data_IF_879093860259
#
_entry.id   IF_879093860259
#
_cell.length_a   1.000
_cell.length_b   1.000
_cell.length_c   1.000
_cell.angle_alpha   90.00
_cell.angle_beta   90.00
_cell.angle_gamma   90.00
#
_symmetry.space_group_name_H-M   'P 1'
#
loop_
_entity.id
_entity.type
_entity.pdbx_description
1 polymer ?
#
# COMPACT_ATOMS: atom_id res chain seq x y z
N UNK A 1 -15.20 -0.24 9.01
CA UNK A 1 -14.02 -1.24 9.78
C UNK A 1 -13.63 -2.27 9.88
N UNK A 2 -15.03 -2.76 9.97
CA UNK A 2 -15.04 -4.87 10.58
C UNK A 2 -14.60 -5.18 9.11
N UNK A 3 -14.77 -4.88 8.41
CA UNK A 3 -14.37 -5.52 6.71
C UNK A 3 -12.50 -5.28 6.76
N UNK A 4 -12.43 -4.13 7.21
CA UNK A 4 -10.93 -3.44 7.21
C UNK A 4 -10.02 -4.34 8.04
N UNK A 5 -10.61 -4.56 9.28
CA UNK A 5 -9.73 -5.45 10.31
C UNK A 5 -10.10 -6.96 9.95
N UNK A 6 -11.11 -7.76 9.44
CA UNK A 6 -10.90 -8.64 8.81
C UNK A 6 -9.84 -8.79 7.59
N UNK A 7 -9.68 -8.12 6.93
CA UNK A 7 -9.17 -8.34 6.01
C UNK A 7 -7.43 -8.38 6.53
N UNK A 8 -7.32 -7.60 7.55
CA UNK A 8 -5.11 -7.29 8.35
C UNK A 8 -5.30 -9.06 8.96
N UNK A 9 -6.17 -9.42 9.12
CA UNK A 9 -6.06 -10.93 9.85
C UNK A 9 -5.88 -12.02 8.96
N UNK A 10 -6.59 -11.49 7.73
CA UNK A 10 -6.25 -12.57 6.76
C UNK A 10 -5.02 -12.04 6.17
N UNK A 11 -4.05 -11.11 5.87
CA UNK A 11 -3.25 -11.09 5.76
C UNK A 11 -2.10 -11.38 6.43
N UNK A 12 -2.62 -11.38 7.45
CA UNK A 12 -1.66 -12.01 9.05
C UNK A 12 -1.61 -13.29 8.78
N UNK A 13 -2.54 -14.18 8.77
CA UNK A 13 -2.61 -15.57 8.85
C UNK A 13 -1.87 -16.21 7.52
N UNK A 14 -2.22 -15.48 6.61
CA UNK A 14 -1.71 -16.17 5.29
C UNK A 14 0.02 -16.10 5.24
N UNK A 15 0.42 -15.03 6.22
CA UNK A 15 1.76 -14.76 6.07
C UNK A 15 2.21 -15.75 7.17
N UNK A 16 1.60 -16.55 7.88
CA UNK A 16 1.81 -17.62 8.76
C UNK A 16 2.40 -19.26 8.16
N UNK A 17 1.23 -19.04 7.08
CA UNK A 17 1.53 -20.60 6.36
C UNK A 17 2.80 -20.69 5.76
N UNK A 18 2.77 -22.06 5.28
CA UNK A 18 3.53 -21.95 4.38
C UNK A 18 2.69 -22.74 2.65
N UNK A 19 3.45 -23.06 1.59
CA UNK A 19 2.59 -23.08 0.22
C UNK A 19 1.52 -23.91 0.42
N UNK A 20 1.75 -25.13 1.45
CA UNK A 20 0.76 -26.34 1.49
C UNK A 20 -0.29 -25.53 2.77
N UNK A 21 0.20 -24.46 3.31
CA UNK A 21 -1.37 -24.12 4.38
C UNK A 21 -0.76 -24.59 5.63
N UNK A 22 0.36 -25.11 5.86
CA UNK A 22 0.69 -25.30 7.77
C UNK A 22 0.83 -24.24 8.29
N UNK A 23 0.79 -23.89 9.54
CA UNK A 23 1.37 -22.79 10.57
C UNK A 23 2.55 -23.27 10.90
N UNK A 24 3.89 -22.01 10.10
CA UNK A 24 5.18 -22.03 10.91
C UNK A 24 5.49 -22.24 11.99
N UNK A 25 5.40 -23.54 12.90
CA UNK A 25 5.40 -23.12 14.22
C UNK A 25 6.52 -22.42 15.25
N UNK A 26 7.63 -21.71 14.50
CA UNK A 26 9.34 -22.00 15.41
C UNK A 26 9.19 -20.33 14.98
N UNK A 27 8.60 -19.87 13.66
CA UNK A 27 9.66 -18.84 13.14
C UNK A 27 8.86 -17.44 13.88
N UNK A 28 9.31 -16.69 14.53
CA UNK A 28 9.42 -15.36 14.94
C UNK A 28 9.39 -14.14 13.72
N UNK A 29 8.52 -13.67 13.73
CA UNK A 29 8.08 -12.80 12.63
C UNK A 29 8.01 -11.41 12.87
N UNK A 30 7.91 -9.96 12.49
CA UNK A 30 8.30 -8.84 12.45
C UNK A 30 6.95 -8.18 11.66
N UNK A 31 5.83 -7.49 12.24
CA UNK A 31 5.25 -6.74 11.15
C UNK A 31 6.00 -5.26 11.02
N UNK A 32 6.12 -4.50 9.93
CA UNK A 32 6.29 -3.64 9.90
C UNK A 32 5.53 -2.99 8.86
N UNK A 33 4.99 -1.27 9.47
CA UNK A 33 4.02 -0.56 8.90
C UNK A 33 4.40 1.11 8.70
N UNK A 34 4.02 1.53 7.63
CA UNK A 34 4.63 2.75 7.23
C UNK A 34 3.24 3.48 6.71
N UNK A 35 3.03 4.58 7.53
CA UNK A 35 1.81 5.40 7.31
C UNK A 35 1.64 7.03 7.02
N UNK A 36 1.05 7.76 6.12
CA UNK A 36 1.25 8.90 6.34
C UNK A 36 -0.25 9.26 6.74
N UNK A 37 -0.23 9.84 7.63
CA UNK A 37 -1.39 10.70 8.34
C UNK A 37 -1.61 12.40 7.80
N UNK A 38 -3.08 12.70 6.73
CA UNK A 38 -3.00 13.22 6.57
C UNK A 38 -3.89 14.41 7.88
N UNK A 39 -3.80 15.91 7.61
CA UNK A 39 -4.12 16.91 8.50
C UNK A 39 -5.61 16.54 8.55
N UNK A 40 -5.99 16.11 8.11
CA UNK A 40 -8.40 16.17 8.23
C UNK A 40 -8.42 14.29 8.10
N UNK A 41 -7.29 13.33 8.37
CA UNK A 41 -7.83 12.34 8.65
C UNK A 41 -7.88 11.36 7.59
N UNK A 42 -8.46 12.09 6.56
CA UNK A 42 -8.89 11.57 5.13
C UNK A 42 -7.32 11.57 4.13
N UNK A 43 -7.44 10.55 3.21
CA UNK A 43 -6.23 10.14 2.07
C UNK A 43 -5.17 9.84 3.40
N UNK A 44 -5.04 8.37 3.91
CA UNK A 44 -3.50 7.89 4.35
C UNK A 44 -3.24 6.88 3.38
N UNK A 45 -1.74 7.03 3.22
CA UNK A 45 -0.54 6.31 2.15
C UNK A 45 -0.33 5.16 3.69
N UNK A 46 -0.66 3.63 2.76
CA UNK A 46 -0.10 2.88 3.81
C UNK A 46 0.56 1.89 3.30
N UNK A 47 1.93 0.96 3.42
CA UNK A 47 2.57 -0.24 3.57
C UNK A 47 2.84 -0.92 4.63
N UNK A 48 2.10 -2.06 4.76
CA UNK A 48 2.62 -2.87 5.86
C UNK A 48 3.19 -4.41 4.74
N UNK A 49 4.19 -5.14 5.42
CA UNK A 49 5.00 -6.14 5.53
C UNK A 49 5.05 -7.06 6.92
N UNK A 50 5.63 -8.52 6.62
CA UNK A 50 5.33 -9.13 7.51
C UNK A 50 6.66 -10.06 7.13
N UNK A 51 7.24 -9.79 7.67
CA UNK A 51 8.70 -10.72 7.26
C UNK A 51 9.37 -11.60 8.30
N UNK A 52 10.03 -12.42 8.14
CA UNK A 52 10.73 -13.33 8.75
C UNK A 52 11.67 -12.76 10.07
N UNK A 53 11.88 -13.15 11.14
CA UNK A 53 12.80 -12.09 12.12
C UNK A 53 14.76 -12.25 11.25
N UNK A 54 14.71 -13.39 11.26
CA UNK A 54 16.08 -13.54 9.96
C UNK A 54 16.33 -13.09 9.06
N UNK A 55 15.27 -12.18 8.63
CA UNK A 55 14.69 -11.54 7.18
C UNK A 55 15.00 -10.04 7.77
N UNK A 56 14.75 -9.49 8.37
CA UNK A 56 13.96 -8.26 8.96
C UNK A 56 15.05 -7.36 8.61
N UNK A 57 16.44 -6.89 8.45
CA UNK A 57 17.31 -6.21 7.82
C UNK A 57 16.88 -6.05 6.41
N UNK A 58 16.70 -7.15 5.50
CA UNK A 58 16.50 -6.97 4.45
C UNK A 58 15.12 -6.25 3.60
N UNK A 59 14.11 -6.68 4.96
CA UNK A 59 13.01 -6.61 4.16
C UNK A 59 12.71 -5.04 4.96
N UNK A 60 13.24 -4.70 5.64
CA UNK A 60 13.28 -3.08 5.82
C UNK A 60 13.50 -2.18 4.74
N UNK A 61 14.69 -2.48 3.79
CA UNK A 61 15.62 -2.12 3.09
C UNK A 61 14.32 -1.83 1.70
N UNK A 62 14.42 -2.99 1.60
CA UNK A 62 13.22 -3.41 0.69
C UNK A 62 11.64 -2.58 0.92
N UNK A 63 11.40 -1.78 2.10
CA UNK A 63 10.23 -1.67 2.15
C UNK A 63 10.21 0.20 2.14
N UNK A 64 11.34 0.43 2.62
CA UNK A 64 11.92 1.91 2.28
C UNK A 64 12.06 2.22 1.36
N UNK A 65 12.33 1.44 0.28
CA UNK A 65 12.55 1.82 -1.40
C UNK A 65 11.16 1.67 -1.82
N UNK A 66 10.17 0.54 -1.43
CA UNK A 66 8.71 0.99 -1.76
C UNK A 66 8.03 1.70 -1.42
N UNK A 67 8.31 2.24 -0.43
CA UNK A 67 7.26 3.16 0.01
C UNK A 67 8.22 4.48 -0.82
N UNK A 68 9.08 4.67 -0.77
CA UNK A 68 9.81 5.97 -2.09
C UNK A 68 9.10 6.10 -3.03
N UNK A 69 9.35 4.71 -3.91
CA UNK A 69 8.35 4.60 -4.91
C UNK A 69 6.74 5.17 -4.98
N UNK A 70 6.09 4.68 -4.14
CA UNK A 70 4.95 4.55 -3.79
C UNK A 70 4.60 6.08 -3.03
N UNK A 71 4.79 7.06 -2.27
CA UNK A 71 5.43 8.32 -2.16
C UNK A 71 5.13 9.01 -3.59
N UNK A 72 6.34 8.87 -4.39
CA UNK A 72 7.00 9.40 -5.97
C UNK A 72 5.65 9.32 -6.76
N UNK A 73 5.06 7.90 -6.84
CA UNK A 73 3.96 8.08 -7.80
C UNK A 73 2.18 8.64 -7.39
N UNK A 74 2.08 8.15 -5.56
CA UNK A 74 0.94 9.01 -4.90
C UNK A 74 0.94 10.80 -5.40
N UNK A 75 1.86 11.46 -4.97
CA UNK A 75 2.25 12.46 -5.00
C UNK A 75 2.82 13.21 -6.64
N UNK A 76 2.66 12.25 -7.59
CA UNK A 76 3.01 12.59 -8.76
C UNK A 76 2.13 13.69 -9.59
N UNK A 77 2.44 14.83 -10.29
CA UNK A 77 1.50 15.45 -10.84
C UNK A 77 0.46 14.92 -12.03
N UNK A 78 -0.41 14.50 -11.93
CA UNK A 78 -1.21 13.72 -12.90
C UNK A 78 -2.18 14.63 -14.16
N UNK A 79 -2.00 14.83 -15.12
CA UNK A 79 -2.96 15.42 -16.47
C UNK A 79 -4.23 15.78 -15.94
N UNK A 80 -4.97 16.50 -15.65
CA UNK A 80 -6.41 16.55 -15.17
C UNK A 80 -7.01 16.03 -16.18
N UNK A 81 -7.06 15.39 -17.32
CA UNK A 81 -7.60 14.55 -18.50
C UNK A 81 -9.20 13.31 -18.10
N UNK A 82 -9.56 13.85 -16.79
CA UNK A 82 -10.86 13.11 -16.35
C UNK A 82 -11.74 13.79 -16.55
N UNK A 83 -13.04 13.19 -16.98
CA UNK A 83 -13.81 14.49 -17.55
C UNK A 83 -14.74 14.90 -16.51
N UNK A 84 -14.60 15.07 -15.02
CA UNK A 84 -15.00 15.65 -14.09
C UNK A 84 -14.00 17.05 -13.78
N UNK A 85 -12.74 16.91 -14.13
CA UNK A 85 -11.90 17.81 -14.47
C UNK A 85 -11.95 19.32 -14.60
N UNK A 86 -12.26 20.10 -13.92
CA UNK A 86 -12.41 21.62 -14.65
C UNK A 86 -11.67 22.23 -15.91
N UNK A 87 -10.29 21.73 -16.00
CA UNK A 87 -9.68 21.92 -16.81
C UNK A 87 -8.95 20.95 -17.94
N UNK A 88 -10.03 19.93 -17.80
CA UNK A 88 -9.62 18.55 -19.18
C UNK A 88 -10.60 19.42 -20.66
N UNK A 89 -9.69 18.94 -21.32
CA UNK A 89 -9.89 19.59 -22.53
C UNK A 89 -11.48 18.91 -23.57
N UNK A 90 -11.97 19.37 -23.66
CA UNK A 90 -13.04 18.98 -24.48
C UNK A 90 -13.05 17.88 -25.45
N UNK A 91 -13.71 16.65 -24.97
CA UNK A 91 -13.56 15.45 -25.75
C UNK A 91 -13.65 15.70 -27.52
N UNK A 92 -14.76 16.43 -27.95
CA UNK A 92 -14.76 17.03 -29.20
C UNK A 92 -15.07 18.51 -29.29
N UNK A 93 -13.97 19.18 -29.73
CA UNK A 93 -14.08 20.52 -30.20
C UNK A 93 -14.60 20.94 -31.32
N UNK A 94 -15.83 21.46 -31.61
CA UNK A 94 -16.90 21.04 -32.39
C UNK A 94 -16.73 22.66 -33.28
N UNK A 95 -15.57 23.29 -32.43
CA UNK A 95 -15.08 24.65 -33.23
C UNK A 95 -14.00 24.12 -34.70
N UNK A 96 -14.71 24.13 -36.23
CA UNK A 96 -14.29 24.61 -37.19
C UNK A 96 -13.87 26.12 -37.15
#
# INVERSE_FOLDING_TARGET
MKQAEETKDITLLQSCQDTEGEVLDDDVRVEIRLEVLSKNGHKTLSLERVITYSQYQHGIISLLRDWEALLLEASREVPKDFHTDVEAPAYIDLSE
#
